data_IF_097501722505
#
_entry.id   IF_097501722505
#
_cell.length_a   1.000
_cell.length_b   1.000
_cell.length_c   1.000
_cell.angle_alpha   90.00
_cell.angle_beta   90.00
_cell.angle_gamma   90.00
#
_symmetry.space_group_name_H-M   'P 1'
#
loop_
_entity.id
_entity.type
_entity.pdbx_description
1 polymer ?
#
# COMPACT_ATOMS: atom_id res chain seq x y z
N UNK A 1 -72.58 -51.10 -2.31
CA UNK A 1 -72.38 -52.66 -2.35
C UNK A 1 -71.85 -53.47 -2.63
N UNK A 2 -70.87 -54.20 -2.88
CA UNK A 2 -69.50 -53.67 -1.93
C UNK A 2 -68.13 -53.85 -3.07
N UNK A 3 -67.53 -52.90 -3.06
CA UNK A 3 -66.67 -53.32 -4.06
C UNK A 3 -64.96 -52.79 -4.41
N UNK A 4 -64.11 -52.75 -2.87
CA UNK A 4 -63.01 -52.40 -2.54
C UNK A 4 -62.43 -52.92 -1.87
N UNK A 5 -61.87 -54.32 -1.39
CA UNK A 5 -60.87 -54.73 -0.98
C UNK A 5 -60.64 -56.36 -1.52
N UNK A 6 -59.47 -56.01 -2.14
CA UNK A 6 -58.59 -57.21 -2.72
C UNK A 6 -58.27 -56.91 -3.63
N UNK A 7 -56.71 -56.03 -3.31
CA UNK A 7 -55.63 -55.85 -4.41
C UNK A 7 -53.92 -55.87 -3.65
N UNK A 8 -53.11 -57.25 -3.28
CA UNK A 8 -52.02 -56.56 -3.04
C UNK A 8 -51.25 -55.50 -2.51
N UNK A 9 -50.95 -55.82 -1.18
CA UNK A 9 -50.10 -55.13 -0.34
C UNK A 9 -48.42 -56.14 -0.21
N UNK A 10 -48.34 -55.99 -1.50
CA UNK A 10 -47.00 -56.53 -1.58
C UNK A 10 -45.21 -56.22 -2.50
N UNK A 11 -45.95 -55.39 -3.26
CA UNK A 11 -44.44 -54.38 -4.17
C UNK A 11 -44.20 -53.35 -3.98
N UNK A 12 -43.15 -52.92 -3.33
CA UNK A 12 -42.87 -51.30 -3.28
C UNK A 12 -41.94 -51.49 -2.18
N UNK A 13 -40.89 -52.07 -2.32
CA UNK A 13 -39.42 -52.24 -1.81
C UNK A 13 -38.21 -53.06 -2.82
N UNK A 14 -38.20 -52.61 -3.86
CA UNK A 14 -37.06 -52.14 -4.58
C UNK A 14 -36.54 -51.40 -4.86
N UNK A 15 -35.22 -51.10 -4.82
CA UNK A 15 -34.38 -49.68 -5.48
C UNK A 15 -34.31 -49.72 -6.90
N UNK A 16 -34.51 -49.13 -7.57
CA UNK A 16 -33.94 -49.14 -8.99
C UNK A 16 -32.46 -48.61 -8.93
N UNK A 17 -32.04 -49.67 -9.18
CA UNK A 17 -30.45 -49.23 -9.48
C UNK A 17 -30.39 -49.57 -10.41
N UNK A 18 -30.30 -48.47 -11.28
CA UNK A 18 -29.58 -48.31 -13.24
C UNK A 18 -29.95 -47.10 -13.97
N UNK A 19 -28.60 -46.55 -13.89
CA UNK A 19 -28.27 -46.09 -15.42
C UNK A 19 -27.52 -44.80 -14.88
N UNK A 20 -26.77 -44.10 -15.27
CA UNK A 20 -25.58 -43.01 -15.80
C UNK A 20 -25.03 -42.14 -15.04
N UNK A 21 -23.27 -42.29 -14.70
CA UNK A 21 -22.63 -41.41 -14.38
C UNK A 21 -23.10 -40.20 -14.62
N UNK A 22 -24.05 -39.23 -14.31
CA UNK A 22 -24.27 -38.07 -14.55
C UNK A 22 -24.81 -37.38 -12.79
N UNK A 23 -23.26 -36.70 -12.75
CA UNK A 23 -23.24 -35.62 -11.64
C UNK A 23 -24.22 -34.70 -11.69
N UNK A 24 -25.24 -34.26 -11.10
CA UNK A 24 -26.12 -33.44 -11.42
C UNK A 24 -25.32 -32.34 -11.56
N UNK A 25 -25.44 -31.55 -12.46
CA UNK A 25 -24.55 -30.44 -13.49
C UNK A 25 -24.87 -29.49 -12.46
N UNK A 26 -26.32 -28.75 -12.03
CA UNK A 26 -26.71 -27.47 -11.43
C UNK A 26 -26.05 -27.29 -10.32
N UNK A 27 -25.33 -28.04 -9.41
CA UNK A 27 -25.36 -27.64 -7.78
C UNK A 27 -23.94 -27.50 -8.30
N UNK A 28 -23.19 -28.42 -8.60
CA UNK A 28 -21.66 -28.23 -8.67
C UNK A 28 -21.32 -26.82 -9.40
N UNK A 29 -22.18 -26.70 -10.55
CA UNK A 29 -21.63 -25.16 -11.66
C UNK A 29 -22.01 -23.65 -10.49
N UNK A 30 -23.32 -23.98 -9.19
CA UNK A 30 -23.79 -23.22 -8.45
C UNK A 30 -22.06 -22.76 -7.63
N UNK A 31 -21.90 -23.86 -7.22
CA UNK A 31 -20.67 -23.83 -5.91
C UNK A 31 -19.56 -23.42 -6.80
N UNK A 32 -18.99 -23.51 -8.09
CA UNK A 32 -18.20 -23.06 -8.96
C UNK A 32 -18.22 -21.51 -9.36
N UNK A 33 -19.61 -21.35 -9.46
CA UNK A 33 -19.58 -19.98 -9.97
C UNK A 33 -19.40 -18.82 -8.57
N UNK A 34 -20.15 -19.32 -7.09
CA UNK A 34 -19.60 -19.06 -6.49
C UNK A 34 -18.18 -18.69 -5.74
N UNK A 35 -17.52 -19.88 -5.93
CA UNK A 35 -15.96 -19.82 -5.74
C UNK A 35 -15.39 -18.46 -6.68
N UNK A 36 -15.94 -18.91 -8.36
CA UNK A 36 -14.66 -18.06 -8.85
C UNK A 36 -15.52 -16.48 -8.56
N UNK A 37 -16.82 -16.53 -8.22
CA UNK A 37 -17.15 -14.43 -8.00
C UNK A 37 -16.43 -13.88 -6.74
N UNK A 38 -16.48 -15.00 -5.85
CA UNK A 38 -15.79 -14.57 -4.47
C UNK A 38 -13.94 -14.18 -4.64
N UNK A 39 -13.60 -15.00 -5.09
CA UNK A 39 -12.33 -15.05 -5.86
C UNK A 39 -11.94 -13.39 -6.75
N UNK A 40 -12.63 -13.55 -7.78
CA UNK A 40 -12.61 -12.01 -8.32
C UNK A 40 -12.90 -11.00 -7.93
N UNK A 41 -13.79 -11.00 -6.47
CA UNK A 41 -14.69 -10.43 -5.64
C UNK A 41 -13.56 -9.27 -4.77
N UNK A 42 -12.67 -10.15 -4.42
CA UNK A 42 -11.40 -10.74 -3.75
C UNK A 42 -9.98 -9.67 -4.55
N UNK A 43 -9.88 -10.28 -5.80
CA UNK A 43 -8.93 -9.80 -6.47
C UNK A 43 -9.60 -8.24 -6.97
N UNK A 44 -10.75 -7.74 -7.17
CA UNK A 44 -11.28 -6.27 -7.82
C UNK A 44 -10.84 -5.29 -6.35
N UNK A 45 -11.15 -5.88 -4.54
CA UNK A 45 -11.16 -5.76 -3.57
C UNK A 45 -10.14 -4.87 -3.92
N UNK A 46 -8.64 -5.48 -4.28
CA UNK A 46 -7.42 -5.24 -3.83
C UNK A 46 -6.45 -5.29 -5.21
N UNK A 47 -7.00 -5.11 -6.16
CA UNK A 47 -6.15 -5.01 -7.39
C UNK A 47 -5.50 -3.88 -7.91
N UNK A 48 -5.97 -2.63 -7.63
CA UNK A 48 -5.76 -1.14 -7.96
C UNK A 48 -4.86 -0.52 -6.50
N UNK A 49 -3.64 -1.23 -6.65
CA UNK A 49 -2.65 -0.84 -6.05
C UNK A 49 -1.33 -0.19 -7.11
N UNK A 50 -1.09 -0.45 -8.56
CA UNK A 50 -0.69 0.58 -9.11
C UNK A 50 -1.08 2.05 -9.71
N UNK A 51 -0.49 2.89 -9.41
CA UNK A 51 -0.85 4.38 -10.02
C UNK A 51 -1.44 4.54 -11.41
N UNK A 52 -1.98 3.77 -11.85
CA UNK A 52 -2.62 3.45 -13.62
C UNK A 52 -3.22 2.63 -13.25
N UNK A 53 -4.53 2.18 -12.22
CA UNK A 53 -5.78 2.17 -12.14
C UNK A 53 -6.47 3.57 -12.87
N UNK A 54 -6.79 2.70 -13.99
CA UNK A 54 -8.38 4.17 -14.65
C UNK A 54 -9.33 4.68 -13.44
N UNK A 55 -9.83 5.96 -13.60
CA UNK A 55 -10.41 6.94 -12.79
C UNK A 55 -12.06 5.66 -12.55
N UNK A 56 -12.54 5.10 -13.27
CA UNK A 56 -13.13 4.07 -13.33
C UNK A 56 -13.29 3.00 -12.11
N UNK A 57 -12.22 2.37 -12.18
CA UNK A 57 -12.07 0.98 -11.58
C UNK A 57 -11.67 1.51 -10.10
N UNK A 58 -11.37 2.77 -10.06
CA UNK A 58 -11.37 3.63 -8.14
C UNK A 58 -12.45 4.01 -7.95
N UNK A 59 -13.38 4.32 -8.49
CA UNK A 59 -14.91 4.86 -8.52
C UNK A 59 -16.03 3.73 -8.20
N UNK A 60 -15.62 2.82 -8.97
CA UNK A 60 -15.95 1.14 -8.42
C UNK A 60 -15.73 0.81 -7.21
N UNK A 61 -14.52 0.20 -7.12
CA UNK A 61 -14.13 -0.05 -5.62
C UNK A 61 -14.67 0.69 -4.44
N UNK A 62 -14.27 2.31 -4.47
CA UNK A 62 -14.73 2.87 -3.40
C UNK A 62 -16.33 2.80 -3.42
N UNK A 63 -16.95 2.82 -4.47
CA UNK A 63 -18.74 2.38 -4.45
C UNK A 63 -18.72 0.98 -3.99
N UNK A 64 -18.21 -0.04 -4.07
CA UNK A 64 -18.59 -1.42 -3.57
C UNK A 64 -18.18 -1.50 -2.05
N UNK A 65 -17.13 -1.14 -2.09
CA UNK A 65 -16.02 -1.97 -0.83
C UNK A 65 -15.69 -0.75 0.02
N UNK A 66 -16.21 0.63 -0.15
CA UNK A 66 -15.85 2.01 0.77
C UNK A 66 -14.49 2.07 0.97
N UNK A 67 -13.40 1.74 -0.01
CA UNK A 67 -11.86 2.36 0.30
C UNK A 67 -11.71 3.30 -0.33
N UNK A 68 -11.14 4.16 1.42
CA UNK A 68 -10.98 5.21 1.02
C UNK A 68 -9.68 5.22 1.91
N UNK A 69 -8.51 6.35 1.50
CA UNK A 69 -7.79 6.90 2.26
C UNK A 69 -6.45 5.97 2.32
N UNK A 70 -6.64 5.13 3.46
CA UNK A 70 -5.44 3.89 3.46
C UNK A 70 -5.56 2.66 2.59
N UNK A 71 -6.28 2.21 1.94
CA UNK A 71 -6.83 1.58 0.84
C UNK A 71 -7.20 0.16 0.76
N UNK A 72 -7.35 0.04 2.40
CA UNK A 72 -8.32 -1.01 3.08
C UNK A 72 -10.13 -0.75 2.85
N UNK A 73 -10.91 -2.03 2.69
CA UNK A 73 -12.45 -1.99 2.61
C UNK A 73 -12.54 -1.14 4.05
N UNK A 74 -13.83 -0.44 3.80
CA UNK A 74 -14.43 -0.26 5.90
C UNK A 74 -15.08 -1.25 5.67
N UNK A 75 -15.55 -1.36 6.86
CA UNK A 75 -16.84 -1.97 7.76
C UNK A 75 -17.54 -2.57 6.92
N UNK A 76 -18.47 -2.11 6.05
CA UNK A 76 -19.13 -2.43 4.95
C UNK A 76 -18.82 -3.36 4.06
N UNK A 77 -17.31 -2.82 3.27
CA UNK A 77 -16.58 -3.30 2.23
C UNK A 77 -16.55 -5.19 2.89
N UNK A 78 -15.50 -4.88 3.82
CA UNK A 78 -15.34 -6.43 4.78
C UNK A 78 -16.59 -7.38 5.01
N UNK A 79 -17.71 -6.80 5.55
CA UNK A 79 -18.86 -7.40 5.49
C UNK A 79 -19.51 -8.02 4.23
N UNK A 80 -19.29 -7.14 3.53
CA UNK A 80 -19.46 -7.50 1.49
C UNK A 80 -18.35 -8.81 1.40
N UNK A 81 -17.26 -8.74 1.85
CA UNK A 81 -16.02 -9.24 0.74
C UNK A 81 -16.35 -10.69 1.83
N UNK A 82 -16.85 -11.04 3.21
CA UNK A 82 -16.60 -12.29 4.08
C UNK A 82 -18.02 -12.72 4.09
N UNK A 83 -18.98 -11.67 5.03
CA UNK A 83 -20.09 -11.85 4.92
C UNK A 83 -21.09 -12.69 3.84
N UNK A 84 -21.27 -12.23 2.76
CA UNK A 84 -21.97 -12.21 1.70
C UNK A 84 -21.83 -13.65 0.61
N UNK A 85 -19.93 -13.75 0.56
CA UNK A 85 -20.09 -14.93 0.04
C UNK A 85 -20.46 -16.55 0.79
N UNK A 86 -20.21 -16.46 2.49
CA UNK A 86 -20.53 -17.11 3.44
C UNK A 86 -22.26 -17.75 3.30
N UNK A 87 -22.63 -16.44 3.53
CA UNK A 87 -24.33 -16.71 3.02
C UNK A 87 -24.70 -17.39 2.32
N UNK A 88 -24.33 -16.94 0.74
CA UNK A 88 -24.70 -17.64 0.12
C UNK A 88 -24.20 -18.91 -0.49
N UNK A 89 -23.13 -19.54 0.23
CA UNK A 89 -22.61 -20.52 0.45
C UNK A 89 -23.76 -21.66 1.57
N UNK A 90 -24.23 -20.97 2.21
CA UNK A 90 -24.68 -21.61 3.45
C UNK A 90 -26.10 -21.65 2.71
N UNK A 91 -26.63 -20.96 1.88
CA UNK A 91 -28.02 -21.08 1.27
C UNK A 91 -27.84 -22.14 0.12
N UNK A 92 -26.74 -22.43 -0.43
CA UNK A 92 -26.72 -23.76 -1.45
C UNK A 92 -26.80 -25.01 -0.92
N UNK A 93 -26.17 -24.81 0.46
CA UNK A 93 -25.96 -26.22 1.88
C UNK A 93 -27.26 -26.45 1.94
N UNK A 94 -27.78 -25.20 2.29
CA UNK A 94 -29.88 -25.14 3.04
C UNK A 94 -30.23 -25.61 1.77
N UNK A 95 -30.16 -25.51 0.58
CA UNK A 95 -31.39 -25.64 -0.79
C UNK A 95 -31.00 -27.31 -1.39
N UNK A 96 -29.88 -27.47 -1.60
CA UNK A 96 -29.35 -28.67 -1.80
C UNK A 96 -28.50 -29.71 -1.08
N UNK A 97 -28.69 -29.89 0.04
CA UNK A 97 -28.14 -31.19 1.07
C UNK A 97 -27.91 -32.25 0.29
N UNK A 98 -28.51 -32.76 -0.38
CA UNK A 98 -28.42 -34.33 -1.00
C UNK A 98 -27.55 -34.42 -1.93
N UNK A 99 -27.67 -33.19 -3.25
CA UNK A 99 -26.81 -33.11 -4.40
C UNK A 99 -25.79 -32.59 -3.85
N UNK A 100 -25.12 -31.77 -3.01
CA UNK A 100 -23.33 -31.54 -2.43
C UNK A 100 -23.22 -32.79 -2.21
N UNK A 101 -23.77 -33.47 -1.52
CA UNK A 101 -23.13 -34.97 -0.54
C UNK A 101 -22.68 -35.70 -1.45
N UNK A 102 -23.71 -36.24 -2.84
CA UNK A 102 -23.55 -36.61 -3.68
C UNK A 102 -22.28 -36.17 -4.81
N UNK A 103 -22.44 -35.30 -5.05
CA UNK A 103 -21.32 -34.71 -5.84
C UNK A 103 -19.96 -34.77 -5.08
N UNK A 104 -19.63 -34.38 -3.74
CA UNK A 104 -18.64 -34.77 -3.30
C UNK A 104 -18.65 -35.77 -3.11
N UNK A 105 -19.41 -36.57 -3.05
CA UNK A 105 -18.31 -38.32 -3.13
C UNK A 105 -18.12 -38.32 -4.28
N UNK A 106 -18.23 -38.27 -5.23
CA UNK A 106 -18.38 -38.19 -7.01
C UNK A 106 -17.07 -37.85 -6.94
N UNK A 107 -16.48 -36.64 -6.54
CA UNK A 107 -15.83 -35.68 -6.66
C UNK A 107 -14.43 -36.58 -5.85
N UNK A 108 -14.55 -36.82 -5.13
CA UNK A 108 -13.28 -37.45 -3.97
C UNK A 108 -13.02 -38.73 -4.85
N UNK A 109 -13.94 -39.64 -5.22
CA UNK A 109 -13.75 -41.22 -6.08
C UNK A 109 -13.15 -41.21 -7.14
N UNK A 110 -13.27 -40.04 -7.98
CA UNK A 110 -12.89 -40.37 -9.58
C UNK A 110 -11.15 -39.55 -9.23
N UNK A 111 -10.57 -39.91 -10.00
CA UNK A 111 -9.22 -39.39 -10.19
C UNK A 111 -8.89 -37.82 -10.80
N UNK A 112 -9.89 -37.80 -11.92
CA UNK A 112 -9.82 -35.98 -12.55
C UNK A 112 -10.68 -35.21 -11.32
N UNK A 113 -11.90 -36.09 -10.66
CA UNK A 113 -12.33 -34.97 -8.90
C UNK A 113 -11.09 -34.55 -8.44
N UNK A 114 -10.39 -35.59 -7.51
CA UNK A 114 -9.54 -35.39 -6.43
C UNK A 114 -8.03 -34.44 -7.44
N UNK A 115 -7.81 -34.55 -8.77
CA UNK A 115 -7.15 -33.26 -9.27
C UNK A 115 -7.27 -31.98 -9.03
N UNK A 116 -8.95 -32.19 -9.50
CA UNK A 116 -9.81 -31.00 -9.65
C UNK A 116 -9.94 -29.89 -8.14
N UNK A 117 -10.08 -31.14 -6.92
CA UNK A 117 -9.87 -30.51 -5.61
C UNK A 117 -9.04 -29.75 -5.27
N UNK A 118 -7.79 -30.72 -5.92
CA UNK A 118 -6.07 -29.93 -5.91
C UNK A 118 -5.63 -28.67 -6.47
N UNK A 119 -6.26 -28.62 -7.36
CA UNK A 119 -6.19 -27.58 -8.28
C UNK A 119 -6.90 -25.87 -7.52
N UNK A 120 -8.07 -26.49 -7.32
CA UNK A 120 -9.08 -25.65 -6.87
C UNK A 120 -7.99 -25.18 -5.59
N UNK A 121 -7.84 -25.89 -4.64
CA UNK A 121 -7.04 -26.01 -3.28
C UNK A 121 -6.09 -25.02 -3.43
N UNK A 122 -4.98 -25.46 -4.26
CA UNK A 122 -3.54 -24.56 -4.98
C UNK A 122 -3.83 -22.91 -5.04
N UNK A 123 -5.57 -22.96 -5.88
CA UNK A 123 -5.30 -21.94 -6.63
C UNK A 123 -6.30 -20.57 -5.48
N UNK A 124 -7.03 -21.39 -4.46
CA UNK A 124 -7.39 -20.99 -2.98
C UNK A 124 -6.33 -20.28 -2.38
N UNK A 125 -5.13 -21.30 -2.11
CA UNK A 125 -4.45 -20.84 -0.77
C UNK A 125 -3.64 -19.52 -1.83
N UNK A 126 -3.17 -19.27 -3.25
CA UNK A 126 -2.25 -18.96 -3.92
C UNK A 126 -3.13 -17.22 -3.68
N UNK A 127 -4.57 -17.08 -3.79
CA UNK A 127 -5.59 -15.98 -3.93
C UNK A 127 -5.30 -15.63 -2.35
N UNK A 128 -5.42 -16.71 -1.12
CA UNK A 128 -5.33 -16.40 0.14
C UNK A 128 -4.00 -15.30 0.41
N UNK A 129 -2.75 -16.23 0.34
CA UNK A 129 -1.51 -15.49 0.41
C UNK A 129 -1.26 -14.28 0.14
N UNK A 130 -2.13 -13.93 -1.72
CA UNK A 130 -1.55 -12.83 -2.81
C UNK A 130 -2.37 -11.74 -1.48
N UNK A 131 -3.75 -11.94 -1.17
CA UNK A 131 -4.26 -10.98 -0.79
C UNK A 131 -4.17 -10.77 0.98
N UNK A 132 -3.83 -11.34 1.54
CA UNK A 132 -2.73 -11.70 2.82
C UNK A 132 -1.99 -10.58 2.79
N UNK A 133 -1.05 -10.90 2.09
CA UNK A 133 0.33 -9.91 1.44
C UNK A 133 -0.34 -8.28 1.27
N UNK A 134 -1.27 -8.26 0.63
CA UNK A 134 -1.36 -6.90 -0.05
C UNK A 134 -2.15 -6.27 1.32
N UNK A 135 -3.19 -6.92 1.96
CA UNK A 135 -3.55 -6.38 3.26
C UNK A 135 -2.69 -5.95 3.77
N UNK A 136 -1.95 -7.06 4.91
CA UNK A 136 -0.73 -6.72 5.33
C UNK A 136 0.16 -5.19 5.17
N UNK A 137 0.69 -5.49 3.70
CA UNK A 137 1.40 -4.36 3.48
C UNK A 137 1.05 -2.72 3.32
N UNK A 138 -0.67 -2.64 3.27
CA UNK A 138 -1.50 -1.68 3.80
C UNK A 138 -1.58 -1.40 5.04
N UNK A 139 -1.75 -2.18 5.71
CA UNK A 139 -1.73 -2.34 7.50
C UNK A 139 -0.02 -1.38 7.72
N UNK A 140 0.74 -2.23 7.53
CA UNK A 140 2.35 -1.69 7.55
C UNK A 140 2.65 -0.23 6.88
N UNK A 141 2.12 0.28 6.00
CA UNK A 141 2.22 1.56 5.82
C UNK A 141 1.06 2.75 6.33
N UNK A 142 -0.01 2.04 6.85
CA UNK A 142 -1.23 2.88 7.98
C UNK A 142 -0.55 2.80 9.10
N UNK A 143 0.43 1.73 9.78
CA UNK A 143 0.89 2.08 10.77
C UNK A 143 2.13 2.72 11.05
N UNK A 144 3.25 2.63 9.50
CA UNK A 144 4.27 3.55 9.50
C UNK A 144 3.63 4.95 9.47
N UNK A 145 2.52 5.51 8.99
CA UNK A 145 2.20 7.16 8.58
C UNK A 145 2.02 7.51 10.10
N UNK A 146 1.37 6.64 11.02
CA UNK A 146 1.23 6.60 12.47
C UNK A 146 1.85 7.45 13.00
N UNK A 147 3.26 7.06 12.95
CA UNK A 147 4.62 6.45 13.97
C UNK A 147 4.69 7.96 14.89
N UNK A 148 4.94 7.45 15.66
CA UNK A 148 5.27 9.26 16.84
C UNK A 148 6.47 9.69 16.05
N UNK A 149 6.67 11.02 16.51
CA UNK A 149 7.82 12.22 15.92
C UNK A 149 8.92 11.18 16.63
N UNK A 150 10.09 10.98 16.34
CA UNK A 150 11.44 10.78 16.92
C UNK A 150 12.02 11.54 17.88
N UNK A 151 11.35 11.80 19.27
CA UNK A 151 11.86 12.75 20.12
C UNK A 151 13.53 12.13 21.12
N UNK A 152 14.07 12.69 21.53
CA UNK A 152 15.13 12.79 21.88
C UNK A 152 16.60 12.48 21.33
N UNK A 153 17.40 12.44 22.11
CA UNK A 153 18.78 12.07 21.79
C UNK A 153 18.87 11.20 20.32
N UNK A 154 20.16 11.47 19.29
CA UNK A 154 20.26 10.40 18.53
C UNK A 154 21.20 8.89 19.15
N UNK A 155 20.72 7.97 18.83
CA UNK A 155 21.63 6.73 19.97
C UNK A 155 22.95 6.76 19.24
N UNK A 156 23.95 7.27 19.98
CA UNK A 156 25.27 6.64 19.75
C UNK A 156 25.46 5.18 18.61
N UNK A 157 25.09 4.59 18.74
CA UNK A 157 25.09 3.17 18.43
C UNK A 157 24.13 2.66 17.49
N UNK A 158 23.44 3.96 16.63
CA UNK A 158 22.46 3.22 15.45
C UNK A 158 22.83 3.02 14.66
N UNK A 159 22.23 1.40 13.89
CA UNK A 159 22.91 0.83 13.01
C UNK A 159 22.77 1.97 11.12
N UNK A 160 24.18 1.90 10.77
CA UNK A 160 24.38 2.72 9.47
C UNK A 160 23.60 1.59 8.67
N UNK A 161 23.08 2.02 7.39
CA UNK A 161 22.55 1.18 6.62
C UNK A 161 23.89 0.89 5.53
N UNK A 162 24.41 1.97 4.95
CA UNK A 162 25.54 1.91 4.14
C UNK A 162 24.80 1.43 2.63
N UNK A 163 24.02 1.70 2.20
CA UNK A 163 23.34 1.41 1.03
C UNK A 163 23.59 2.01 0.05
N UNK A 164 23.94 1.76 -1.66
CA UNK A 164 24.10 3.09 -2.89
C UNK A 164 22.78 3.41 -2.70
N UNK A 165 22.90 5.30 -2.82
CA UNK A 165 21.52 5.95 -3.04
C UNK A 165 21.01 5.70 -4.42
N UNK A 166 19.77 5.24 -5.03
CA UNK A 166 19.11 5.41 -6.24
C UNK A 166 19.45 6.69 -6.86
N UNK A 167 20.29 6.69 -7.73
CA UNK A 167 20.17 7.76 -8.71
C UNK A 167 18.80 8.15 -9.36
N UNK A 168 18.80 9.61 -9.43
CA UNK A 168 17.41 10.30 -10.24
C UNK A 168 17.77 11.46 -10.84
N UNK A 169 17.20 11.70 -12.10
CA UNK A 169 17.16 12.89 -12.45
C UNK A 169 15.74 13.47 -12.74
N UNK A 170 15.51 14.54 -11.97
CA UNK A 170 14.01 15.61 -11.82
C UNK A 170 13.92 16.50 -12.35
N UNK A 171 13.32 17.34 -12.30
CA UNK A 171 13.20 18.90 -12.54
C UNK A 171 12.67 20.17 -11.33
N UNK A 172 13.83 20.74 -11.37
CA UNK A 172 13.28 21.90 -10.63
C UNK A 172 12.26 22.73 -10.70
N UNK A 173 11.84 24.06 -9.82
CA UNK A 173 11.03 24.87 -10.52
C UNK A 173 11.78 25.99 -11.25
N UNK A 174 12.75 25.60 -11.88
CA UNK A 174 12.83 26.28 -13.12
C UNK A 174 13.00 25.86 -14.06
N UNK A 175 12.96 24.45 -14.37
CA UNK A 175 12.99 23.71 -15.39
C UNK A 175 14.35 23.26 -15.76
N UNK A 176 15.25 23.10 -14.77
CA UNK A 176 16.14 22.74 -14.82
C UNK A 176 16.36 21.04 -14.38
N UNK A 177 16.91 20.42 -14.92
CA UNK A 177 17.41 19.15 -14.49
C UNK A 177 18.18 19.43 -13.36
N UNK A 178 17.85 18.25 -12.28
CA UNK A 178 18.50 17.55 -10.83
C UNK A 178 19.05 16.50 -10.76
N UNK A 179 19.80 16.32 -10.48
CA UNK A 179 20.46 14.34 -10.18
C UNK A 179 20.85 14.47 -9.07
N UNK A 180 21.01 12.99 -8.29
CA UNK A 180 21.54 12.90 -7.01
C UNK A 180 22.49 13.21 -7.13
N UNK A 181 23.79 12.93 -8.34
CA UNK A 181 24.97 13.35 -8.77
C UNK A 181 25.39 14.29 -8.66
N UNK A 182 24.60 15.64 -8.71
CA UNK A 182 24.98 17.02 -8.19
C UNK A 182 25.50 17.25 -7.13
N UNK A 183 24.81 16.75 -6.25
CA UNK A 183 25.11 16.69 -4.91
C UNK A 183 26.50 16.32 -3.78
N UNK A 184 27.08 15.58 -4.99
CA UNK A 184 28.65 14.79 -4.79
C UNK A 184 29.43 15.51 -4.07
N UNK A 185 30.00 15.08 -2.82
CA UNK A 185 30.41 15.69 -1.77
C UNK A 185 30.15 16.48 -0.30
N UNK A 186 28.66 16.52 -1.08
CA UNK A 186 27.94 17.12 0.67
C UNK A 186 26.65 16.06 1.01
N UNK A 187 26.41 15.72 1.95
CA UNK A 187 25.64 15.41 2.65
C UNK A 187 24.04 15.98 2.27
N UNK A 188 22.86 15.06 1.96
CA UNK A 188 22.04 15.16 1.42
C UNK A 188 20.42 14.86 2.27
N UNK A 189 19.65 15.62 2.84
CA UNK A 189 18.73 14.89 3.29
C UNK A 189 17.37 15.51 2.59
N UNK A 190 17.48 13.83 1.81
CA UNK A 190 16.44 13.44 1.01
C UNK A 190 15.34 13.40 1.89
N UNK A 191 13.69 13.63 1.56
CA UNK A 191 12.71 13.34 1.87
C UNK A 191 11.58 13.35 0.99
N UNK A 192 10.57 12.79 1.26
CA UNK A 192 9.19 12.75 0.48
C UNK A 192 8.27 13.34 0.99
N UNK A 193 7.50 14.68 -0.10
CA UNK A 193 6.41 15.08 0.57
C UNK A 193 5.51 15.61 -0.58
N UNK A 194 4.25 16.17 -0.37
CA UNK A 194 3.73 16.73 -1.45
C UNK A 194 2.76 18.38 -0.78
N UNK A 195 2.59 19.11 -1.71
CA UNK A 195 1.53 20.37 -1.30
C UNK A 195 0.62 20.67 -0.77
N UNK A 196 -0.77 19.18 -1.09
CA UNK A 196 -1.67 19.25 -0.55
C UNK A 196 -1.83 18.80 1.05
N UNK A 197 -0.81 17.79 1.41
CA UNK A 197 -0.50 17.58 2.89
C UNK A 197 -0.70 18.86 3.92
N UNK A 198 -1.68 18.46 4.82
CA UNK A 198 -2.19 20.08 6.03
C UNK A 198 -1.41 19.33 6.94
N UNK A 199 -0.85 18.48 7.60
CA UNK A 199 -0.90 17.83 8.62
C UNK A 199 0.86 17.90 8.78
N UNK A 200 1.37 16.06 8.34
CA UNK A 200 2.84 15.78 8.62
C UNK A 200 4.04 16.36 7.87
N UNK A 201 3.62 16.98 6.55
CA UNK A 201 4.66 17.09 5.48
C UNK A 201 5.34 18.68 6.53
N UNK A 202 4.54 19.64 6.43
CA UNK A 202 4.83 20.77 7.13
C UNK A 202 5.41 20.78 8.28
N UNK A 203 5.42 19.65 9.61
CA UNK A 203 6.07 19.28 10.55
C UNK A 203 7.44 18.53 10.22
N UNK A 204 7.46 17.90 8.69
CA UNK A 204 8.56 17.14 8.06
C UNK A 204 9.65 18.08 7.82
N UNK A 205 9.60 18.86 6.82
CA UNK A 205 10.06 20.02 6.34
C UNK A 205 10.58 21.15 7.72
N UNK A 206 9.85 22.11 8.45
CA UNK A 206 10.52 22.39 9.27
C UNK A 206 11.72 21.47 10.17
N UNK A 207 11.21 20.25 10.91
CA UNK A 207 12.16 19.70 11.28
C UNK A 207 13.31 19.15 10.35
N UNK A 208 13.57 19.25 9.49
CA UNK A 208 14.84 19.28 8.25
C UNK A 208 15.65 20.91 8.15
N UNK A 209 14.41 21.68 7.46
CA UNK A 209 15.22 22.67 7.68
C UNK A 209 16.21 23.83 9.33
N UNK A 210 15.95 23.03 10.25
CA UNK A 210 15.94 23.35 11.56
C UNK A 210 16.91 22.49 11.80
N UNK A 211 17.38 21.28 11.48
CA UNK A 211 18.53 20.80 11.05
C UNK A 211 19.82 21.02 10.21
N UNK A 212 19.15 21.52 9.16
CA UNK A 212 19.90 22.21 8.06
C UNK A 212 20.24 23.56 8.61
N UNK A 213 19.68 24.27 9.49
CA UNK A 213 20.39 25.61 9.86
C UNK A 213 21.81 25.31 10.45
N UNK A 214 22.21 24.12 11.14
CA UNK A 214 23.24 24.05 11.94
C UNK A 214 24.59 23.52 11.05
N UNK A 215 24.40 23.59 9.42
CA UNK A 215 25.40 22.81 8.85
C UNK A 215 25.70 24.50 7.68
N UNK A 216 27.07 24.31 6.73
CA UNK A 216 26.90 24.99 5.81
C UNK A 216 25.93 25.02 4.58
N UNK A 217 25.72 25.71 3.56
CA UNK A 217 25.20 25.50 2.72
C UNK A 217 25.91 24.89 1.68
N UNK A 218 27.29 24.26 1.89
CA UNK A 218 28.28 23.99 0.78
C UNK A 218 28.44 22.10 2.02
N UNK A 219 27.98 21.99 3.33
CA UNK A 219 28.46 20.61 3.39
C UNK A 219 27.06 20.15 3.23
N UNK A 220 25.50 20.67 3.37
CA UNK A 220 24.45 20.14 3.45
C UNK A 220 23.00 20.25 2.58
N UNK A 221 23.06 19.38 1.64
CA UNK A 221 21.61 20.05 0.95
C UNK A 221 20.11 19.36 1.39
N UNK A 222 19.11 20.43 1.13
CA UNK A 222 17.59 19.27 1.40
C UNK A 222 17.49 19.19 0.28
N UNK A 223 16.82 17.46 -0.09
CA UNK A 223 16.06 17.62 -1.50
C UNK A 223 14.80 16.79 -1.53
N UNK A 224 13.61 17.23 -1.72
CA UNK A 224 12.04 17.03 -1.39
C UNK A 224 11.45 16.90 -2.22
N UNK A 225 11.28 15.63 -2.81
CA UNK A 225 10.84 14.85 -3.90
C UNK A 225 9.35 14.97 -3.68
N UNK A 226 8.17 15.17 -4.85
CA UNK A 226 7.11 15.38 -4.75
C UNK A 226 6.55 13.68 -4.65
N UNK A 227 5.67 13.51 -3.94
CA UNK A 227 4.48 12.38 -3.71
C UNK A 227 3.77 12.44 -4.94
N UNK A 228 3.28 13.65 -5.50
CA UNK A 228 1.81 14.03 -6.01
C UNK A 228 2.18 14.70 -7.57
N UNK A 229 3.00 14.18 -8.50
CA UNK A 229 3.33 15.00 -9.82
C UNK A 229 2.26 15.46 -10.34
N UNK A 230 1.04 14.81 -10.61
CA UNK A 230 -0.29 15.18 -11.11
C UNK A 230 -0.70 16.56 -10.51
N UNK A 231 -0.75 17.12 -9.32
CA UNK A 231 -0.59 18.03 -9.01
C UNK A 231 0.58 19.42 -8.98
N UNK A 232 1.56 18.50 -7.99
CA UNK A 232 2.86 19.18 -8.05
C UNK A 232 3.83 19.10 -9.50
N UNK A 233 3.28 20.48 -10.23
CA UNK A 233 3.65 20.37 -10.98
C UNK A 233 5.02 21.17 -11.22
N UNK A 234 6.35 21.32 -12.05
CA UNK A 234 7.50 22.11 -12.40
C UNK A 234 6.85 23.71 -12.28
N UNK A 235 5.83 24.16 -12.68
CA UNK A 235 5.09 25.36 -12.55
C UNK A 235 4.79 25.70 -10.96
N UNK A 236 4.46 24.89 -10.59
CA UNK A 236 4.17 24.69 -8.48
C UNK A 236 4.77 25.17 -7.96
N UNK A 237 6.22 24.47 -8.22
CA UNK A 237 7.39 24.63 -7.42
C UNK A 237 7.67 25.29 -6.98
N UNK A 238 7.40 26.69 -7.35
CA UNK A 238 8.16 27.73 -6.53
C UNK A 238 7.16 28.13 -5.24
N UNK A 239 5.91 28.00 -5.95
CA UNK A 239 4.77 28.01 -4.80
C UNK A 239 4.77 27.48 -3.15
N UNK A 240 4.92 26.07 -3.71
CA UNK A 240 5.47 25.65 -2.88
C UNK A 240 6.77 25.64 -2.02
N UNK A 241 7.86 26.33 -2.46
CA UNK A 241 9.30 26.54 -1.77
C UNK A 241 8.60 27.57 -0.92
N UNK A 242 8.22 29.13 -1.52
CA UNK A 242 7.43 29.94 -0.88
C UNK A 242 7.02 29.55 0.32
N UNK A 243 5.83 28.50 0.08
CA UNK A 243 4.66 28.21 1.42
C UNK A 243 5.78 27.91 2.57
N UNK A 244 6.46 26.64 1.94
CA UNK A 244 7.58 25.58 3.18
C UNK A 244 8.23 26.76 3.29
N UNK A 245 8.71 28.37 3.14
CA UNK A 245 9.88 28.71 3.08
C UNK A 245 11.34 28.09 3.37
N UNK A 246 11.26 27.37 2.22
CA UNK A 246 12.73 26.76 2.32
C UNK A 246 14.15 27.46 1.62
N UNK A 247 15.02 27.18 2.81
CA UNK A 247 16.26 28.06 2.39
C UNK A 247 16.88 27.91 1.04
N UNK A 248 18.09 28.32 0.43
CA UNK A 248 18.64 28.67 -0.68
C UNK A 248 19.63 26.81 -1.06
N UNK A 249 20.04 26.07 0.72
CA UNK A 249 20.32 24.81 0.01
C UNK A 249 19.39 23.82 -0.12
N UNK A 250 17.77 24.32 -0.15
CA UNK A 250 16.82 23.42 -0.10
C UNK A 250 16.20 23.47 -1.41
N UNK A 251 15.71 22.61 -2.33
CA UNK A 251 14.95 21.86 -3.18
C UNK A 251 13.68 21.16 -3.39
N UNK A 252 12.72 21.69 -3.82
CA UNK A 252 11.75 20.90 -4.30
C UNK A 252 11.69 20.39 -5.88
N UNK A 253 11.23 19.29 -6.16
CA UNK A 253 12.23 18.07 -7.20
C UNK A 253 10.59 17.64 -7.69
N UNK A 254 10.54 17.51 -8.96
CA UNK A 254 8.98 16.91 -9.54
C UNK A 254 9.78 16.43 -10.59
N UNK A 255 8.46 15.43 -12.01
CA UNK A 255 8.70 14.76 -12.78
C UNK A 255 8.05 14.05 -12.97
N UNK A 256 7.66 13.26 -14.34
CA UNK A 256 6.55 12.68 -14.82
C UNK A 256 6.03 11.32 -13.69
N UNK A 257 4.79 11.19 -13.86
CA UNK A 257 4.18 10.44 -12.98
C UNK A 257 4.83 8.50 -12.74
N UNK A 258 5.91 8.66 -13.90
CA UNK A 258 5.84 7.15 -13.98
C UNK A 258 7.76 7.39 -13.42
N UNK A 259 8.73 8.69 -13.24
CA UNK A 259 9.60 9.10 -13.16
C UNK A 259 9.38 8.79 -11.43
N UNK A 260 8.53 9.29 -11.06
CA UNK A 260 8.25 9.29 -9.32
C UNK A 260 8.10 7.88 -8.93
N UNK A 261 7.29 7.60 -9.70
CA UNK A 261 6.87 6.22 -9.29
C UNK A 261 8.01 4.97 -9.24
N UNK A 262 8.84 5.28 -10.39
CA UNK A 262 10.08 4.60 -10.24
C UNK A 262 11.32 4.81 -8.93
N UNK A 263 11.32 6.02 -9.01
CA UNK A 263 12.33 6.23 -8.27
C UNK A 263 11.45 5.97 -6.54
N UNK A 264 9.99 5.82 -6.26
CA UNK A 264 9.81 5.23 -5.13
C UNK A 264 9.96 3.94 -4.76
N UNK A 265 9.58 3.18 -6.02
CA UNK A 265 10.08 1.89 -5.87
C UNK A 265 11.58 1.47 -5.50
N UNK A 266 12.45 2.35 -5.98
CA UNK A 266 14.08 2.45 -6.11
C UNK A 266 14.42 2.34 -4.42
N UNK A 267 13.46 3.64 -3.75
CA UNK A 267 13.99 4.00 -2.27
C UNK A 267 12.98 2.85 -1.60
N UNK A 268 12.53 2.09 -1.71
CA UNK A 268 11.98 1.01 -1.57
C UNK A 268 10.52 2.09 -0.08
N UNK A 269 10.03 3.18 -1.19
CA UNK A 269 9.37 4.10 -0.43
C UNK A 269 7.45 3.70 -0.40
N UNK A 270 7.09 2.96 0.74
CA UNK A 270 5.58 2.50 0.58
C UNK A 270 4.51 3.73 0.45
N UNK A 271 3.94 3.26 -0.62
CA UNK A 271 2.79 4.85 -0.26
C UNK A 271 1.68 4.29 -0.84
N UNK A 272 0.41 4.80 -0.61
CA UNK A 272 -0.62 3.96 -1.49
C UNK A 272 -1.45 5.74 -1.20
N UNK A 273 -2.25 5.98 -2.81
CA UNK A 273 -3.11 7.29 -3.06
C UNK A 273 -4.11 6.93 -2.77
N UNK A 274 -4.85 7.50 -1.78
CA UNK A 274 -6.46 7.72 -2.12
C UNK A 274 -6.57 8.12 -3.65
N UNK A 275 -7.45 7.91 -4.55
CA UNK A 275 -7.71 7.56 -5.81
C UNK A 275 -9.06 8.60 -5.86
N UNK A 276 -9.75 8.64 -4.98
CA UNK A 276 -11.13 9.87 -5.12
C UNK A 276 -10.93 11.35 -4.62
N UNK A 277 -9.54 11.24 -3.38
CA UNK A 277 -9.19 12.25 -3.05
C UNK A 277 -8.25 13.00 -3.67
N UNK A 278 -7.20 12.37 -4.28
CA UNK A 278 -5.55 12.41 -4.73
C UNK A 278 -4.61 12.13 -3.28
N UNK A 279 -5.29 12.32 -1.90
CA UNK A 279 -4.54 11.59 -0.91
C UNK A 279 -3.50 10.83 -0.45
N UNK A 280 -2.59 10.61 0.15
CA UNK A 280 -1.52 10.00 -0.11
C UNK A 280 -1.70 9.64 1.89
N UNK A 281 -1.43 8.06 1.82
CA UNK A 281 -1.12 7.42 2.53
C UNK A 281 0.28 7.22 2.63
N UNK A 282 1.08 7.15 3.56
CA UNK A 282 2.77 7.15 3.45
C UNK A 282 3.56 7.63 4.42
N UNK A 283 4.65 6.59 5.28
CA UNK A 283 5.65 7.16 6.31
C UNK A 283 5.85 8.80 5.83
N UNK A 284 6.27 8.97 6.89
CA UNK A 284 7.40 10.20 6.60
C UNK A 284 9.14 10.24 6.26
N UNK A 285 9.33 9.31 5.74
CA UNK A 285 10.88 8.81 5.68
C UNK A 285 11.61 9.91 5.57
N UNK A 286 12.99 10.15 5.80
CA UNK A 286 13.91 10.91 5.46
C UNK A 286 14.95 10.30 5.35
N UNK A 287 15.96 10.01 4.24
CA UNK A 287 17.42 9.42 3.75
C UNK A 287 18.22 10.43 4.31
N UNK A 288 18.97 10.14 5.11
CA UNK A 288 20.41 10.69 4.79
C UNK A 288 21.21 10.54 4.00
N UNK A 289 22.01 10.79 3.27
CA UNK A 289 22.68 10.41 2.34
C UNK A 289 24.59 10.81 2.70
N UNK A 290 25.17 10.15 2.76
CA UNK A 290 26.48 10.77 2.64
C UNK A 290 27.21 11.23 1.53
N UNK A 291 28.11 12.34 1.61
CA UNK A 291 29.00 12.68 0.27
C UNK A 291 29.33 11.69 -0.73
N UNK A 292 29.34 10.75 -0.60
CA UNK A 292 29.68 9.62 -1.18
C UNK A 292 28.55 9.03 -2.05
N UNK A 293 27.83 9.27 -1.59
CA UNK A 293 26.86 8.78 -2.25
C UNK A 293 25.48 7.41 -1.80
N UNK A 294 25.94 7.09 -0.45
CA UNK A 294 25.22 6.03 0.26
C UNK A 294 24.16 6.66 1.31
N UNK A 295 23.30 6.23 1.44
CA UNK A 295 22.04 5.88 2.28
C UNK A 295 23.08 5.66 3.97
N UNK A 296 23.47 5.96 4.86
CA UNK A 296 23.63 6.32 5.98
C UNK A 296 22.28 5.16 6.80
N UNK A 297 21.51 6.55 6.66
CA UNK A 297 20.01 6.54 8.08
C UNK A 297 18.78 6.11 6.92
N UNK A 298 17.62 5.88 7.19
CA UNK A 298 15.99 5.77 6.89
C UNK A 298 15.62 6.00 8.28
N UNK A 299 15.30 7.35 8.66
CA UNK A 299 14.90 7.78 9.64
C UNK A 299 13.03 7.81 9.04
N UNK A 300 11.95 7.65 9.90
CA UNK A 300 10.34 7.86 9.92
C UNK A 300 10.35 8.86 10.92
N UNK A 301 10.01 10.14 10.26
CA UNK A 301 9.71 11.35 11.49
C UNK A 301 10.45 12.25 11.82
N UNK A 302 11.98 11.96 11.53
CA UNK A 302 12.75 12.66 12.44
C UNK A 302 12.11 14.02 12.94
N UNK A 303 13.12 14.15 14.25
CA UNK A 303 13.32 15.18 14.58
C UNK A 303 14.86 15.98 13.80
N UNK A 304 14.78 17.10 14.29
CA UNK A 304 15.67 18.28 14.26
C UNK A 304 16.76 17.39 14.48
N UNK A 305 16.68 16.94 16.12
CA UNK A 305 17.89 16.79 16.72
C UNK A 305 18.09 14.83 16.03
N UNK A 306 17.63 14.39 15.70
CA UNK A 306 17.65 13.06 14.88
C UNK A 306 18.19 13.55 13.75
N UNK A 307 18.36 14.29 12.84
CA UNK A 307 18.15 14.60 11.91
C UNK A 307 19.95 15.00 11.78
N UNK A 308 20.43 16.16 13.36
CA UNK A 308 21.84 16.69 13.11
C UNK A 308 22.61 14.88 13.92
N UNK A 309 22.19 14.63 14.78
CA UNK A 309 23.14 13.50 14.96
C UNK A 309 23.00 12.59 13.80
N UNK A 310 21.98 12.16 12.99
CA UNK A 310 22.68 11.28 11.82
C UNK A 310 23.18 11.91 10.78
N UNK A 311 23.31 13.33 10.73
CA UNK A 311 24.29 14.28 9.65
C UNK A 311 25.92 14.52 10.61
N UNK A 312 25.90 14.14 11.73
CA UNK A 312 26.99 14.19 12.20
C UNK A 312 27.95 12.69 11.95
N UNK A 313 27.36 11.92 12.21
CA UNK A 313 27.49 10.45 11.63
C UNK A 313 27.85 10.44 10.23
N UNK A 314 28.04 11.22 9.05
CA UNK A 314 28.37 11.73 7.82
C UNK A 314 29.81 11.87 7.94
N UNK A 315 30.55 12.30 8.81
CA UNK A 315 31.47 13.11 9.19
C UNK A 315 31.94 14.77 8.93
N UNK A 316 30.61 15.21 9.07
CA UNK A 316 30.55 16.73 9.15
C UNK A 316 30.22 17.03 10.41
N UNK A 317 30.97 18.57 10.46
CA UNK A 317 31.07 19.15 11.89
C UNK A 317 30.25 20.23 11.70
N UNK A 318 29.35 20.68 12.18
CA UNK A 318 28.39 21.69 12.74
C UNK A 318 29.00 22.80 12.95
N UNK A 319 28.18 24.30 12.52
CA UNK A 319 29.15 25.49 11.86
C UNK A 319 29.12 25.80 13.64
N UNK A 320 30.54 26.49 13.42
CA UNK A 320 31.72 27.08 14.77
C UNK A 320 30.21 27.78 15.38
N UNK A 321 29.14 28.72 15.12
CA UNK A 321 28.38 29.28 16.06
C UNK A 321 26.62 29.15 15.44
N UNK A 322 25.90 28.74 15.76
CA UNK A 322 24.01 28.71 15.62
C UNK A 322 23.88 30.23 15.08
N UNK A 323 22.80 30.43 14.09
CA UNK A 323 23.00 31.72 13.75
C UNK A 323 21.50 31.53 14.96
N UNK A 324 21.69 33.36 15.43
CA UNK A 324 21.22 33.44 16.59
C UNK A 324 19.44 33.62 16.57
N UNK A 325 18.77 32.61 16.66
CA UNK A 325 17.51 32.53 16.56
C UNK A 325 17.11 33.59 17.83
N UNK A 326 16.29 34.66 17.44
CA UNK A 326 15.08 35.50 18.11
C UNK A 326 14.27 34.50 18.52
N UNK A 327 13.92 34.01 19.59
CA UNK A 327 12.70 33.22 19.86
C UNK A 327 12.07 35.04 20.60
N UNK A 328 11.01 34.79 20.00
CA UNK A 328 9.89 36.00 21.02
C UNK A 328 9.76 35.69 22.48
N UNK A 329 10.37 36.44 23.33
CA UNK A 329 9.87 36.54 24.78
C UNK A 329 8.56 36.45 24.39
N UNK A 330 7.47 35.23 24.98
CA UNK A 330 5.99 35.76 25.05
C UNK A 330 6.36 36.22 26.57
N UNK A 331 5.25 37.53 26.81
CA UNK A 331 4.89 38.25 27.70
C UNK A 331 3.58 38.49 28.05
#
# INVERSE_FOLDING_TARGET
MEDWLGADFRVMIEPHAAEGNSVSRPTLLLVTIWLIGTMLLWWFAFSGSSNESSDWLTEARSACFGIEGHGLPNGGGWLLLILAPALFLFAICVAFPVELRTSWLSLVRQLSGRIALVAVSVLIGIQVVWAGTEIQKRLDIQNAATLPFQTGEFPENYPPLSKPAPNFSLVNFQGSQVSLSDFRGRSVILTFAFAHCKTVCPTLISSAKSALAQFSTEQVQMVVVTLDPWRDTPAALSAIQKRWNLPNNATVLSGSVDQIKNLLQQYEYPSVRDEKTGDLTHPAFTYVIAPDGFILYTLNNPSAEWLRGALHKTGLSPLSSPPENGIPHEK
#
